data_IF_241025131148
#
_entry.id   IF_241025131148
#
_cell.length_a   1.000
_cell.length_b   1.000
_cell.length_c   1.000
_cell.angle_alpha   90.00
_cell.angle_beta   90.00
_cell.angle_gamma   90.00
#
_symmetry.space_group_name_H-M   'P 1'
#
loop_
_entity.id
_entity.type
_entity.pdbx_description
1 polymer ?
#
# COMPACT_ATOMS: atom_id res chain seq x y z
N UNK A 1 -19.39 22.17 -3.04
CA UNK A 1 -18.10 22.01 -4.45
C UNK A 1 -18.52 20.85 -5.03
N UNK A 2 -19.10 21.05 -6.52
CA UNK A 2 -18.95 19.99 -6.97
C UNK A 2 -17.46 19.42 -8.05
N UNK A 3 -17.30 17.89 -7.51
CA UNK A 3 -16.25 17.64 -8.02
C UNK A 3 -16.46 17.19 -9.47
N UNK A 4 -15.65 17.85 -10.57
CA UNK A 4 -15.65 17.52 -12.11
C UNK A 4 -15.35 16.18 -12.07
N UNK A 5 -15.88 15.67 -13.70
CA UNK A 5 -15.93 14.77 -14.40
C UNK A 5 -13.98 14.20 -13.98
N UNK A 6 -12.89 15.15 -14.38
CA UNK A 6 -11.92 14.93 -14.53
C UNK A 6 -11.26 14.56 -13.27
N UNK A 7 -11.51 15.22 -12.35
CA UNK A 7 -11.19 15.13 -10.63
C UNK A 7 -11.60 13.68 -10.45
N UNK A 8 -12.78 13.24 -10.62
CA UNK A 8 -13.58 12.33 -10.49
C UNK A 8 -12.58 10.96 -10.97
N UNK A 9 -11.96 11.11 -12.11
CA UNK A 9 -11.69 10.34 -12.78
C UNK A 9 -10.21 9.97 -12.07
N UNK A 10 -9.38 11.27 -11.41
CA UNK A 10 -8.14 11.05 -10.91
C UNK A 10 -8.15 10.53 -9.03
N UNK A 11 -9.49 10.94 -8.56
CA UNK A 11 -9.07 10.24 -7.63
C UNK A 11 -9.63 8.74 -7.72
N UNK A 12 -10.46 8.57 -8.43
CA UNK A 12 -10.81 6.52 -8.83
C UNK A 12 -9.43 5.97 -9.26
N UNK A 13 -8.16 6.30 -10.06
CA UNK A 13 -6.93 6.28 -10.09
C UNK A 13 -6.37 6.18 -8.90
N UNK A 14 -6.09 7.53 -7.78
CA UNK A 14 -5.79 7.07 -7.07
C UNK A 14 -6.22 6.47 -6.17
N UNK A 15 -7.30 6.13 -5.83
CA UNK A 15 -7.43 5.04 -4.70
C UNK A 15 -7.48 3.41 -5.34
N UNK A 16 -7.35 3.51 -6.85
CA UNK A 16 -7.07 2.26 -7.54
C UNK A 16 -5.36 1.68 -6.87
N UNK A 17 -4.72 2.73 -7.14
CA UNK A 17 -3.53 2.49 -7.33
C UNK A 17 -2.89 2.36 -5.85
N UNK A 18 -3.32 2.80 -4.59
CA UNK A 18 -3.15 3.09 -3.04
C UNK A 18 -3.57 1.70 -3.05
N UNK A 19 -4.66 0.76 -3.29
CA UNK A 19 -4.96 -0.58 -3.65
C UNK A 19 -4.36 -1.43 -3.69
N UNK A 20 -3.77 -1.23 -5.05
CA UNK A 20 -2.53 -1.85 -5.57
C UNK A 20 -1.52 -2.07 -5.21
N UNK A 21 -1.04 -1.26 -4.70
CA UNK A 21 0.34 -0.96 -3.83
C UNK A 21 -0.02 -1.81 -2.49
N UNK A 22 -1.18 -1.83 -1.95
CA UNK A 22 -1.25 -2.55 -0.64
C UNK A 22 -1.25 -3.68 -1.04
N UNK A 23 -1.77 -4.14 -2.34
CA UNK A 23 -2.36 -6.08 -2.53
C UNK A 23 -0.23 -6.12 -2.81
N UNK A 24 0.48 -5.30 -3.83
CA UNK A 24 1.52 -5.39 -3.64
C UNK A 24 2.52 -5.54 -2.87
N UNK A 25 2.50 -4.89 -1.58
CA UNK A 25 3.01 -5.09 -0.48
C UNK A 25 2.80 -6.54 0.00
N UNK A 26 1.77 -6.63 0.41
CA UNK A 26 1.01 -7.67 1.21
C UNK A 26 1.76 -9.63 0.20
N UNK A 27 1.32 -9.15 -1.10
CA UNK A 27 1.95 -10.46 -1.65
C UNK A 27 4.38 -10.33 -1.38
N UNK A 28 4.49 -9.16 -1.80
CA UNK A 28 5.91 -9.09 -1.42
C UNK A 28 6.39 -9.49 0.06
N UNK A 29 5.84 -9.69 1.13
CA UNK A 29 5.83 -10.46 1.98
C UNK A 29 6.16 -11.44 2.04
N UNK A 30 4.71 -12.04 1.73
CA UNK A 30 4.97 -13.80 1.30
C UNK A 30 5.73 -14.27 0.41
N UNK A 31 6.10 -13.51 -0.47
CA UNK A 31 7.10 -13.87 -1.93
C UNK A 31 8.47 -14.12 -1.36
N UNK A 32 8.79 -13.09 -0.45
CA UNK A 32 10.33 -12.66 0.47
C UNK A 32 10.25 -13.82 1.44
N UNK A 33 9.28 -14.18 2.07
CA UNK A 33 9.29 -15.18 3.09
C UNK A 33 9.64 -16.51 2.35
N UNK A 34 8.67 -16.71 1.77
CA UNK A 34 8.92 -18.18 1.04
C UNK A 34 9.83 -18.11 0.40
N UNK A 35 10.89 -17.50 -0.32
CA UNK A 35 12.38 -17.46 -0.37
C UNK A 35 13.19 -17.86 0.37
N UNK A 36 12.85 -17.72 1.02
CA UNK A 36 13.67 -17.90 2.90
C UNK A 36 14.88 -16.39 2.88
N UNK A 37 14.24 -15.41 2.39
CA UNK A 37 14.87 -14.16 2.52
C UNK A 37 14.50 -13.30 4.06
N UNK A 38 13.59 -13.70 5.00
CA UNK A 38 13.51 -12.61 6.17
C UNK A 38 13.80 -13.94 6.80
N UNK A 39 14.13 -13.18 8.30
CA UNK A 39 14.60 -14.56 9.50
C UNK A 39 13.53 -14.41 10.11
N UNK A 40 13.13 -15.47 11.02
CA UNK A 40 11.55 -15.31 11.93
C UNK A 40 11.42 -14.26 12.58
N UNK A 41 12.28 -13.60 13.39
CA UNK A 41 12.24 -12.89 14.53
C UNK A 41 11.66 -11.54 13.46
N UNK A 42 12.12 -11.26 12.16
CA UNK A 42 11.49 -10.06 11.41
C UNK A 42 10.46 -10.56 10.60
N UNK A 43 10.22 -12.02 10.63
CA UNK A 43 9.32 -12.37 9.72
C UNK A 43 7.66 -12.14 11.06
N UNK A 44 7.93 -12.19 12.10
CA UNK A 44 7.09 -12.24 13.65
C UNK A 44 6.32 -10.86 13.74
N UNK A 45 7.53 -9.94 12.98
CA UNK A 45 6.86 -8.72 12.98
C UNK A 45 6.40 -8.04 11.95
N UNK A 46 6.42 -8.67 10.46
CA UNK A 46 6.07 -8.41 9.32
C UNK A 46 4.98 -8.75 9.07
N UNK A 47 4.66 -10.22 9.46
CA UNK A 47 3.05 -10.74 9.53
C UNK A 47 2.17 -9.90 10.24
N UNK A 48 2.66 -9.41 11.90
CA UNK A 48 1.69 -8.11 12.35
C UNK A 48 1.20 -7.53 11.55
N UNK A 49 2.25 -6.77 11.07
CA UNK A 49 2.45 -5.48 9.71
C UNK A 49 1.24 -5.93 8.04
N UNK A 50 1.25 -7.11 8.20
CA UNK A 50 0.53 -7.75 6.76
C UNK A 50 -0.99 -7.61 7.29
N UNK A 51 -1.11 -8.60 8.40
CA UNK A 51 -2.52 -8.25 9.24
C UNK A 51 -3.07 -7.19 9.60
N UNK A 52 -2.79 -5.96 9.74
CA UNK A 52 -2.81 -4.81 9.85
C UNK A 52 -3.36 -4.21 8.36
N UNK A 53 -2.77 -4.34 7.38
CA UNK A 53 -2.50 -4.18 5.95
C UNK A 53 -3.82 -4.73 5.63
N UNK A 54 -3.43 -6.06 5.60
CA UNK A 54 -4.74 -6.70 5.00
C UNK A 54 -6.53 -6.56 5.38
N UNK A 55 -6.67 -5.95 6.88
CA UNK A 55 -7.81 -5.26 7.01
C UNK A 55 -8.07 -4.14 6.72
N UNK A 56 -6.67 -3.23 6.84
CA UNK A 56 -7.27 -1.95 6.14
C UNK A 56 -7.80 -2.12 4.89
N UNK A 57 -7.02 -2.69 3.92
CA UNK A 57 -7.20 -2.97 2.60
C UNK A 57 -9.36 -3.20 2.53
N UNK A 58 -9.00 -4.17 3.11
CA UNK A 58 -10.19 -5.02 3.33
C UNK A 58 -11.36 -3.50 3.82
N UNK A 59 -11.11 -3.01 4.97
CA UNK A 59 -11.82 -1.66 4.68
C UNK A 59 -11.90 -0.33 4.20
N UNK A 60 -10.86 -0.20 2.77
CA UNK A 60 -10.71 0.42 1.72
C UNK A 60 -11.95 0.00 0.86
N UNK A 61 -11.57 -1.22 0.58
CA UNK A 61 -12.43 -1.93 -0.55
C UNK A 61 -14.15 -1.60 -0.15
N UNK A 62 -14.90 -2.00 1.23
CA UNK A 62 -15.78 -1.39 1.55
C UNK A 62 -16.42 -0.24 1.80
N UNK A 63 -15.30 0.36 1.78
CA UNK A 63 -15.53 2.17 1.64
C UNK A 63 -15.84 2.47 0.39
N UNK A 64 -15.51 2.08 -0.68
CA UNK A 64 -15.23 2.07 -2.33
C UNK A 64 -16.41 2.02 -2.75
N UNK A 65 -17.25 0.53 -2.52
CA UNK A 65 -18.58 0.41 -2.43
C UNK A 65 -19.25 1.25 -2.09
N UNK A 66 -19.16 2.05 -0.86
CA UNK A 66 -20.28 2.74 -0.82
C UNK A 66 -19.66 3.81 -1.49
N UNK A 67 -18.24 4.42 -1.73
CA UNK A 67 -18.44 5.56 -3.01
C UNK A 67 -19.10 5.39 -4.63
N UNK A 68 -19.55 3.98 -4.60
CA UNK A 68 -19.92 3.64 -6.32
C UNK A 68 -21.16 3.71 -5.73
N UNK A 69 -21.78 3.09 -4.98
CA UNK A 69 -23.59 3.80 -4.40
C UNK A 69 -23.96 5.06 -4.70
N UNK A 70 -22.90 5.79 -3.37
CA UNK A 70 -23.71 6.71 -3.14
C UNK A 70 -22.98 8.58 -3.79
N UNK A 71 -21.82 8.46 -4.53
CA UNK A 71 -21.08 9.23 -5.29
C UNK A 71 -20.47 8.98 -7.01
N UNK A 72 -21.32 8.05 -7.19
CA UNK A 72 -21.07 7.83 -8.67
C UNK A 72 -19.81 7.42 -8.88
N UNK A 73 -18.99 6.42 -8.26
CA UNK A 73 -17.94 6.38 -8.78
C UNK A 73 -17.75 5.22 -9.50
N UNK A 74 -17.00 4.87 -10.64
CA UNK A 74 -16.62 3.44 -11.17
C UNK A 74 -15.88 2.78 -10.83
N UNK A 75 -16.63 1.28 -9.90
CA UNK A 75 -15.74 0.31 -9.24
C UNK A 75 -14.94 -0.10 -10.54
N UNK A 76 -14.96 -0.53 -11.68
CA UNK A 76 -14.44 -1.10 -12.79
C UNK A 76 -12.95 -0.45 -13.19
N UNK A 77 -13.04 0.90 -13.12
CA UNK A 77 -11.46 2.22 -13.02
C UNK A 77 -11.19 1.70 -12.15
N UNK A 78 -11.50 1.51 -11.02
CA UNK A 78 -10.73 1.19 -9.82
C UNK A 78 -10.28 -0.11 -9.82
N UNK A 79 -11.09 -1.11 -9.83
CA UNK A 79 -10.33 -2.19 -9.77
C UNK A 79 -9.10 -2.54 -10.54
N UNK A 80 -9.59 -2.05 -12.12
CA UNK A 80 -8.31 -1.60 -13.69
C UNK A 80 -6.91 -0.78 -12.74
N UNK A 81 -7.39 -0.26 -12.04
CA UNK A 81 -6.24 0.31 -11.89
C UNK A 81 -5.37 -0.32 -10.98
N UNK A 82 -6.24 -1.05 -9.52
CA UNK A 82 -5.36 -1.59 -8.91
C UNK A 82 -4.79 -2.43 -9.12
N UNK A 83 -5.05 -3.38 -10.24
CA UNK A 83 -5.01 -4.52 -11.01
C UNK A 83 -3.26 -4.26 -11.68
N UNK A 84 -3.36 -3.01 -12.73
CA UNK A 84 -2.08 -2.35 -13.06
C UNK A 84 -1.42 -2.09 -12.49
N UNK A 85 -1.50 -1.63 -11.22
CA UNK A 85 -0.32 -0.81 -10.05
C UNK A 85 0.32 -1.76 -9.49
N UNK A 86 -0.51 -3.16 -8.73
CA UNK A 86 -0.11 -4.32 -8.61
C UNK A 86 0.82 -5.14 -9.35
N UNK A 87 0.87 -5.46 -10.28
CA UNK A 87 1.79 -5.73 -11.78
C UNK A 87 2.93 -4.99 -12.42
N UNK A 88 2.86 -3.66 -11.90
CA UNK A 88 4.00 -3.04 -11.93
C UNK A 88 4.72 -2.68 -10.52
N UNK A 89 4.30 -2.91 -9.38
CA UNK A 89 4.84 -3.12 -8.62
C UNK A 89 5.72 -4.32 -8.02
N UNK A 90 4.93 -5.36 -8.76
CA UNK A 90 5.47 -6.82 -8.38
C UNK A 90 6.71 -6.67 -9.77
N UNK A 91 6.69 -6.11 -11.11
CA UNK A 91 7.94 -5.92 -11.91
C UNK A 91 9.03 -4.94 -11.12
N UNK A 92 8.75 -3.77 -10.58
CA UNK A 92 9.79 -3.14 -9.63
C UNK A 92 10.57 -4.10 -8.83
N UNK A 93 9.75 -4.80 -7.90
CA UNK A 93 10.49 -5.92 -7.06
C UNK A 93 11.49 -6.40 -7.77
N UNK A 94 10.56 -7.52 -8.58
CA UNK A 94 11.82 -7.89 -9.39
C UNK A 94 13.45 -7.56 -9.92
N UNK A 95 13.02 -6.02 -10.59
CA UNK A 95 13.79 -5.65 -11.18
C UNK A 95 14.75 -5.20 -9.79
N UNK A 96 13.95 -4.85 -9.06
CA UNK A 96 15.66 -4.48 -7.64
C UNK A 96 16.10 -5.34 -6.95
N UNK A 97 15.54 -6.38 -6.47
CA UNK A 97 15.94 -7.82 -6.04
C UNK A 97 16.87 -8.32 -6.94
N UNK A 98 16.76 -8.38 -8.46
CA UNK A 98 17.54 -9.02 -8.61
C UNK A 98 17.70 -10.72 -8.69
N UNK A 99 18.56 -11.38 -9.28
CA UNK A 99 18.98 -12.69 -9.56
C UNK A 99 19.57 -13.52 -7.80
N UNK A 100 19.55 -12.72 -7.52
CA UNK A 100 20.50 -13.29 -5.98
C UNK A 100 20.45 -12.32 -4.71
N UNK A 101 19.15 -11.88 -4.37
CA UNK A 101 19.00 -11.18 -3.20
C UNK A 101 19.42 -11.86 -1.84
N UNK A 102 19.80 -10.95 -1.33
CA UNK A 102 19.92 -11.23 0.55
C UNK A 102 19.12 -10.74 1.10
N UNK A 103 18.78 -11.05 2.47
CA UNK A 103 18.10 -10.41 3.45
C UNK A 103 17.81 -9.24 3.90
N UNK A 104 19.52 -8.36 3.49
CA UNK A 104 19.63 -7.02 3.29
C UNK A 104 18.57 -6.19 2.49
N UNK A 105 18.79 -6.45 1.11
CA UNK A 105 18.01 -6.12 0.09
C UNK A 105 16.70 -5.88 0.38
N UNK A 106 16.43 -7.34 0.88
CA UNK A 106 14.96 -7.63 0.83
C UNK A 106 14.02 -6.76 2.07
N UNK A 107 14.96 -6.53 2.82
CA UNK A 107 14.26 -5.55 3.89
C UNK A 107 14.17 -4.03 3.61
N UNK A 108 15.14 -3.49 2.66
CA UNK A 108 15.60 -2.26 2.18
C UNK A 108 14.29 -2.10 1.53
N UNK A 109 13.90 -3.13 0.19
CA UNK A 109 13.20 -3.36 -0.24
C UNK A 109 11.75 -2.95 -0.15
N UNK A 110 11.38 -3.82 0.81
CA UNK A 110 9.77 -3.94 1.60
C UNK A 110 10.15 -2.03 2.31
N UNK A 111 11.14 -0.74 2.15
CA UNK A 111 10.93 0.01 3.22
C UNK A 111 11.07 0.60 1.84
N UNK A 112 11.07 0.11 0.66
CA UNK A 112 10.72 1.22 -0.48
C UNK A 112 9.44 1.04 -0.67
N UNK A 113 8.47 -0.79 -0.74
CA UNK A 113 7.04 -0.58 -0.88
C UNK A 113 6.22 0.21 -0.12
N UNK A 114 6.84 0.22 1.04
CA UNK A 114 5.81 1.07 2.18
C UNK A 114 5.77 2.68 1.95
N UNK A 115 7.11 3.10 1.76
CA UNK A 115 7.59 4.52 1.36
C UNK A 115 6.82 5.11 0.06
N UNK A 116 6.16 4.04 -0.28
CA UNK A 116 5.65 4.19 -1.99
C UNK A 116 3.94 4.35 -1.65
N UNK A 117 3.16 3.39 -0.40
CA UNK A 117 2.33 3.72 0.07
C UNK A 117 1.60 4.88 1.20
N UNK A 118 2.95 5.19 1.77
CA UNK A 118 3.34 6.32 2.16
C UNK A 118 2.26 7.44 1.43
N UNK A 119 3.30 7.61 0.02
CA UNK A 119 3.29 8.79 -0.71
C UNK A 119 2.02 8.47 -1.33
N UNK A 120 1.55 7.60 -1.33
CA UNK A 120 0.09 7.37 -2.56
C UNK A 120 -0.86 7.76 -1.02
N UNK A 121 -1.30 7.38 -0.24
CA UNK A 121 -2.58 7.84 1.03
C UNK A 121 -1.74 9.28 1.33
N UNK A 122 -0.63 9.85 1.34
CA UNK A 122 -0.53 11.52 1.37
C UNK A 122 -1.16 12.43 -0.29
N UNK A 123 -0.94 11.57 -0.95
CA UNK A 123 -1.89 11.96 -1.99
C UNK A 123 -3.30 12.33 -1.79
N UNK A 124 -3.88 10.92 -1.49
CA UNK A 124 -5.25 10.72 -1.57
C UNK A 124 -5.64 11.91 -0.11
N UNK A 125 -4.93 11.94 0.76
CA UNK A 125 -5.40 13.14 1.89
C UNK A 125 -5.24 14.11 1.31
N UNK A 126 -4.75 14.52 0.45
CA UNK A 126 -4.40 15.93 -0.04
C UNK A 126 -6.03 16.52 -1.23
N UNK A 127 -6.06 14.99 -1.51
CA UNK A 127 -7.64 15.37 -2.54
C UNK A 127 -9.03 14.77 -1.76
N UNK A 128 -8.87 14.39 -1.02
CA UNK A 128 -9.93 13.20 0.21
C UNK A 128 -11.60 14.59 0.16
N UNK A 129 -10.71 16.10 0.85
CA UNK A 129 -11.79 16.96 0.97
C UNK A 129 -12.37 17.39 -0.66
N UNK A 130 -12.32 17.04 -1.54
CA UNK A 130 -13.04 16.81 -2.87
C UNK A 130 -13.93 15.59 -2.87
N UNK A 131 -13.96 14.77 -2.05
CA UNK A 131 -14.83 13.29 -1.94
C UNK A 131 -15.86 13.94 -1.35
N UNK A 132 -17.38 13.96 -1.53
CA UNK A 132 -18.36 14.25 -0.65
C UNK A 132 -18.51 13.51 0.93
N UNK A 133 -18.50 11.79 0.47
CA UNK A 133 -18.28 11.35 1.82
C UNK A 133 -17.26 11.79 2.54
N UNK A 134 -17.17 12.41 3.80
CA UNK A 134 -16.84 12.46 4.59
C UNK A 134 -15.73 11.37 5.51
N UNK A 135 -16.72 10.33 5.28
CA UNK A 135 -16.16 9.54 5.81
C UNK A 135 -14.33 8.57 5.00
N UNK A 136 -14.89 8.87 4.09
CA UNK A 136 -13.00 8.70 2.63
C UNK A 136 -11.75 9.36 3.49
N UNK A 137 -12.10 10.44 3.43
CA UNK A 137 -11.58 11.43 3.98
C UNK A 137 -10.70 10.97 5.62
N UNK A 138 -11.73 10.61 6.39
CA UNK A 138 -11.21 10.35 8.02
C UNK A 138 -10.53 8.49 7.60
N UNK A 139 -11.03 7.66 6.80
CA UNK A 139 -10.36 6.40 6.57
C UNK A 139 -9.19 6.73 6.10
N UNK A 140 -9.03 7.35 5.15
CA UNK A 140 -7.42 7.60 4.71
C UNK A 140 -6.48 8.12 5.98
N UNK A 141 -6.58 9.09 6.18
CA UNK A 141 -5.95 9.40 7.62
C UNK A 141 -5.75 8.57 8.46
N UNK A 142 -6.40 7.41 8.75
CA UNK A 142 -6.19 6.83 9.41
C UNK A 142 -5.08 5.66 9.34
N UNK A 143 -5.42 5.39 7.72
CA UNK A 143 -4.39 4.47 7.35
C UNK A 143 -3.39 4.82 7.06
N UNK A 144 -2.84 6.21 6.34
CA UNK A 144 -1.58 7.17 6.76
C UNK A 144 -1.08 6.94 8.03
N UNK A 145 -1.56 7.22 9.02
CA UNK A 145 -1.12 6.70 10.24
C UNK A 145 -0.38 5.61 10.21
N UNK A 146 -1.19 4.25 10.28
CA UNK A 146 -0.65 3.23 10.06
C UNK A 146 0.43 2.86 9.10
N UNK A 147 0.03 3.62 7.83
CA UNK A 147 1.25 3.34 6.71
C UNK A 147 3.17 3.98 7.27
N UNK A 148 2.57 5.15 8.21
CA UNK A 148 3.86 5.55 8.72
C UNK A 148 4.61 4.97 9.43
N UNK A 149 4.11 4.50 10.32
CA UNK A 149 4.10 3.34 11.78
C UNK A 149 5.03 1.71 10.91
N UNK A 150 4.51 1.70 9.98
CA UNK A 150 4.85 0.37 8.53
C UNK A 150 6.25 0.63 8.56
N UNK A 151 6.54 1.92 7.49
CA UNK A 151 7.43 2.40 6.87
C UNK A 151 8.33 2.23 8.46
N UNK A 152 8.30 2.75 9.75
CA UNK A 152 9.10 3.09 10.47
C UNK A 152 9.79 1.32 10.96
N UNK A 153 8.88 0.58 11.14
CA UNK A 153 8.99 -0.70 11.27
C UNK A 153 10.14 -1.15 10.44
N UNK A 154 9.27 -1.31 9.07
CA UNK A 154 10.85 -1.78 8.29
C UNK A 154 11.99 -0.39 7.86
N UNK A 155 12.22 0.09 8.01
CA UNK A 155 13.46 1.15 8.15
C UNK A 155 14.30 0.80 9.49
N UNK A 156 13.41 0.40 10.89
CA UNK A 156 14.17 -0.35 11.85
C UNK A 156 14.32 -1.69 11.80
N UNK A 157 13.92 -2.70 11.43
CA UNK A 157 14.57 -3.76 10.57
C UNK A 157 15.63 -3.71 9.75
N UNK A 158 15.43 -3.08 8.64
CA UNK A 158 16.74 -2.98 7.63
C UNK A 158 17.99 -1.96 8.40
N UNK A 159 17.63 -1.17 9.47
CA UNK A 159 19.07 -0.61 10.16
C UNK A 159 19.75 -1.81 10.77
N UNK A 160 18.95 -2.18 12.10
CA UNK A 160 19.09 -2.77 13.13
C UNK A 160 19.92 -4.50 11.98
N UNK A 161 19.57 -5.12 11.32
CA UNK A 161 20.28 -5.85 10.20
C UNK A 161 21.65 -5.38 9.83
N UNK A 162 21.33 -4.41 9.23
CA UNK A 162 22.63 -3.78 8.68
C UNK A 162 24.03 -3.77 9.62
N UNK A 163 23.43 -3.03 11.24
CA UNK A 163 23.96 -2.64 12.12
C UNK A 163 25.11 -3.91 13.05
N UNK A 164 24.56 -5.07 12.60
CA UNK A 164 24.46 -6.62 13.40
C UNK A 164 25.37 -7.45 12.68
N UNK A 165 25.19 -7.04 11.23
CA UNK A 165 26.10 -7.63 9.87
C UNK A 165 28.12 -7.94 10.48
#
# INVERSE_FOLDING_TARGET
MVVSMADQEMIQEKIGEALGLEKAAQKAVKDLDSRGLLKPEQMKKLSKMRQEASQQEKEMEDLVKDLVESDGFDQDTIDEKAEETAQKASKMMETYLGDEPDNQEALEFLCLAEGGEVTHYEVLNSIAKGVKNKKFGTKVRSILKEEKRHLNLCTKLARDNAASA
#
